data_IF_041773914540
#
_entry.id   IF_041773914540
#
_cell.length_a   1.000
_cell.length_b   1.000
_cell.length_c   1.000
_cell.angle_alpha   90.00
_cell.angle_beta   90.00
_cell.angle_gamma   90.00
#
_symmetry.space_group_name_H-M   'P 1'
#
loop_
_entity.id
_entity.type
_entity.pdbx_description
1 polymer ?
#
# COMPACT_ATOMS: atom_id res chain seq x y z
N UNK A 1 50.31 46.01 0.18
CA UNK A 1 49.81 45.57 -0.96
C UNK A 1 49.71 43.74 -0.84
N UNK A 2 48.34 43.43 -0.48
CA UNK A 2 47.08 42.92 -1.08
C UNK A 2 47.78 41.38 -2.22
N UNK A 3 47.30 40.36 -1.87
CA UNK A 3 46.00 39.83 -1.31
C UNK A 3 46.24 38.31 -1.45
N UNK A 4 45.79 38.03 -0.06
CA UNK A 4 45.83 36.43 0.09
C UNK A 4 44.18 35.78 -0.42
N UNK A 5 44.63 34.74 -1.17
CA UNK A 5 43.30 33.74 -2.68
C UNK A 5 42.98 32.95 -1.20
N UNK A 6 41.89 33.17 -0.68
CA UNK A 6 40.68 32.43 -0.25
C UNK A 6 40.17 31.61 -0.78
N UNK A 7 40.56 30.78 -0.89
CA UNK A 7 39.97 29.03 -1.43
C UNK A 7 38.60 29.11 -1.01
N UNK A 8 37.59 29.37 -1.65
CA UNK A 8 36.24 28.73 -1.07
C UNK A 8 35.38 27.46 -1.81
N UNK A 9 35.88 26.26 -0.71
CA UNK A 9 34.86 24.86 -1.05
C UNK A 9 33.77 25.47 -0.60
N UNK A 10 33.05 25.83 -2.03
CA UNK A 10 31.04 25.43 -1.18
C UNK A 10 31.13 23.67 -1.48
N UNK A 11 30.89 23.59 -0.24
CA UNK A 11 30.47 22.46 0.08
C UNK A 11 28.77 21.71 0.12
N UNK A 12 28.31 21.71 -1.09
CA UNK A 12 26.83 21.86 -1.38
C UNK A 12 26.11 20.38 -0.38
N UNK A 13 25.83 20.57 0.17
CA UNK A 13 24.85 19.28 1.28
C UNK A 13 23.54 19.20 0.70
N UNK A 14 23.85 18.27 -0.12
CA UNK A 14 22.78 17.30 -0.95
C UNK A 14 21.95 16.75 0.64
N UNK A 15 21.31 17.68 0.89
CA UNK A 15 20.57 16.52 2.12
C UNK A 15 19.81 15.54 1.25
N UNK A 16 19.67 14.17 1.13
CA UNK A 16 18.73 12.99 0.38
C UNK A 16 17.63 13.40 1.57
N UNK A 17 16.52 13.93 1.41
CA UNK A 17 15.39 14.21 1.67
C UNK A 17 14.40 12.47 1.89
N UNK A 18 15.53 11.75 3.06
CA UNK A 18 14.36 10.76 3.19
C UNK A 18 12.46 10.88 3.49
N UNK A 19 12.00 10.61 2.65
CA UNK A 19 10.55 11.12 2.99
C UNK A 19 10.03 9.36 3.89
N UNK A 20 9.56 10.15 5.14
CA UNK A 20 9.72 8.91 6.08
C UNK A 20 8.39 7.99 5.82
N UNK A 21 8.14 6.81 5.94
CA UNK A 21 7.58 5.85 5.43
C UNK A 21 6.38 5.92 6.90
N UNK A 22 5.16 6.25 5.72
CA UNK A 22 3.93 6.70 5.88
C UNK A 22 3.14 5.52 6.79
N UNK A 23 3.36 4.19 6.23
CA UNK A 23 2.28 2.97 6.37
C UNK A 23 3.37 2.23 7.57
N UNK A 24 4.09 2.55 8.07
CA UNK A 24 4.85 1.86 9.34
C UNK A 24 3.38 0.94 10.68
N UNK A 25 2.27 2.27 10.83
CA UNK A 25 1.33 2.30 11.58
C UNK A 25 1.76 1.21 12.85
N UNK A 26 1.11 0.94 14.08
CA UNK A 26 1.22 0.30 14.98
C UNK A 26 1.36 -1.79 14.44
N UNK A 27 2.94 -1.60 14.44
CA UNK A 27 2.65 -3.42 13.97
C UNK A 27 2.73 -4.34 15.31
N UNK A 28 1.72 -3.59 16.46
CA UNK A 28 1.94 -4.39 18.13
C UNK A 28 0.20 -5.00 17.51
N UNK A 29 -0.03 -4.42 16.83
CA UNK A 29 -1.99 -4.27 16.23
C UNK A 29 -1.84 -5.55 15.61
N UNK A 30 -2.13 -6.71 16.21
CA UNK A 30 -2.55 -7.74 15.42
C UNK A 30 -4.25 -7.32 14.25
N UNK A 31 -4.25 -7.43 13.42
CA UNK A 31 -4.84 -7.09 12.45
C UNK A 31 -6.32 -8.49 12.18
N UNK A 32 -6.79 -8.37 11.10
CA UNK A 32 -7.78 -9.54 11.12
C UNK A 32 -7.04 -10.74 9.89
N UNK A 33 -6.30 -10.17 8.97
CA UNK A 33 -5.49 -10.71 8.04
C UNK A 33 -4.15 -11.32 7.61
N UNK A 34 -4.32 -12.83 7.45
CA UNK A 34 -3.03 -13.21 6.96
C UNK A 34 -2.54 -13.11 5.77
N UNK A 35 -1.39 -12.03 5.04
CA UNK A 35 -1.46 -12.52 3.45
C UNK A 35 -0.73 -13.90 3.53
N UNK A 36 -1.09 -14.04 2.20
CA UNK A 36 -0.61 -15.14 2.09
C UNK A 36 0.58 -15.38 0.67
N UNK A 37 0.09 -14.21 0.10
CA UNK A 37 1.04 -14.04 -1.28
C UNK A 37 1.49 -12.59 -1.80
N UNK A 38 2.10 -11.84 -2.71
CA UNK A 38 2.63 -11.26 -2.97
C UNK A 38 2.77 -11.35 -4.73
N UNK A 39 2.45 -10.77 -5.74
CA UNK A 39 2.76 -10.25 -6.98
C UNK A 39 3.14 -9.11 -7.78
N UNK A 40 3.90 -9.32 -7.96
CA UNK A 40 4.37 -7.32 -9.02
C UNK A 40 3.68 -7.65 -10.23
N UNK A 41 2.57 -6.60 -10.35
CA UNK A 41 1.88 -6.42 -11.46
C UNK A 41 2.34 -5.03 -12.08
N UNK A 42 3.41 -4.15 -11.50
CA UNK A 42 3.66 -2.81 -12.19
C UNK A 42 4.09 -2.69 -13.40
N UNK A 43 4.42 -3.80 -13.99
CA UNK A 43 4.68 -3.18 -15.53
C UNK A 43 3.32 -3.50 -16.39
N UNK A 44 2.10 -4.01 -15.62
CA UNK A 44 0.87 -4.73 -16.27
C UNK A 44 -0.21 -3.58 -15.78
N UNK A 45 0.45 -2.15 -14.79
CA UNK A 45 -0.75 -1.14 -15.08
C UNK A 45 -0.50 -0.44 -16.15
N UNK A 46 -1.18 0.65 -16.61
CA UNK A 46 -0.67 1.91 -17.53
C UNK A 46 -0.24 2.43 -16.74
N UNK A 47 -0.67 2.90 -15.36
CA UNK A 47 -0.19 4.18 -14.66
C UNK A 47 0.07 4.21 -13.22
N UNK A 48 0.79 3.29 -12.67
CA UNK A 48 1.55 2.40 -11.61
C UNK A 48 1.54 3.67 -10.72
N UNK A 49 0.95 3.30 -9.17
CA UNK A 49 1.16 4.94 -8.50
C UNK A 49 2.78 5.03 -8.04
N UNK A 50 3.04 6.02 -7.67
CA UNK A 50 4.80 5.90 -6.88
C UNK A 50 4.25 5.91 -5.33
N UNK A 51 5.54 5.40 -5.37
CA UNK A 51 5.53 4.69 -3.46
C UNK A 51 5.22 5.86 -2.33
N UNK A 52 5.26 7.05 -2.56
CA UNK A 52 4.71 7.85 -2.26
C UNK A 52 3.67 8.51 -2.38
N UNK A 53 2.98 8.00 -3.86
CA UNK A 53 0.99 8.20 -3.44
C UNK A 53 0.73 6.99 -2.74
N UNK A 54 1.53 5.57 -2.64
CA UNK A 54 1.33 4.86 -1.47
C UNK A 54 1.31 4.60 0.03
N UNK A 55 2.60 5.59 0.00
CA UNK A 55 2.57 5.86 1.47
C UNK A 55 1.55 7.67 1.79
N UNK A 56 0.59 7.98 0.64
CA UNK A 56 0.06 9.06 1.62
C UNK A 56 -1.14 8.58 1.34
N UNK A 57 -1.73 7.27 1.07
CA UNK A 57 -2.85 6.28 0.50
C UNK A 57 -2.93 5.62 2.36
N UNK A 58 -1.64 5.42 3.00
CA UNK A 58 -1.89 5.15 4.27
C UNK A 58 -1.95 5.65 5.42
N UNK A 59 -1.28 7.66 5.25
CA UNK A 59 -1.73 8.35 6.06
C UNK A 59 -3.70 8.85 5.89
N UNK A 60 -4.49 8.46 4.96
CA UNK A 60 -5.78 8.63 5.03
C UNK A 60 -6.04 7.28 5.64
N UNK A 61 -5.71 6.59 5.70
CA UNK A 61 -6.33 4.88 6.13
C UNK A 61 -6.12 4.61 7.71
N UNK A 62 -4.62 5.37 8.23
CA UNK A 62 -4.72 5.64 9.56
C UNK A 62 -5.35 6.36 10.47
N UNK A 63 -5.97 7.85 9.56
CA UNK A 63 -6.71 8.57 9.96
C UNK A 63 -8.04 8.15 10.47
N UNK A 64 -8.48 7.34 9.58
CA UNK A 64 -10.01 6.70 9.33
C UNK A 64 -10.14 5.73 10.92
N UNK A 65 -11.13 5.74 11.40
CA UNK A 65 -11.58 5.16 13.05
C UNK A 65 -12.57 4.15 12.65
N UNK A 66 -11.83 3.53 13.44
CA UNK A 66 -12.62 1.78 13.06
C UNK A 66 -12.11 0.77 11.96
N UNK A 67 -12.73 -0.41 11.95
CA UNK A 67 -12.76 -1.80 10.54
C UNK A 67 -13.41 -1.02 9.50
N UNK A 68 -12.55 -1.52 8.26
CA UNK A 68 -13.02 -1.62 6.93
C UNK A 68 -13.91 -2.78 7.14
N UNK A 69 -15.42 -2.50 6.27
CA UNK A 69 -15.97 -3.88 6.41
C UNK A 69 -15.77 -3.93 4.57
N UNK A 70 -15.49 -5.56 4.13
CA UNK A 70 -15.74 -5.51 2.65
C UNK A 70 -16.68 -6.53 3.14
N UNK A 71 -17.45 -6.42 1.97
CA UNK A 71 -18.45 -7.40 1.87
C UNK A 71 -19.16 -7.74 0.11
N UNK A 72 -19.44 -8.89 0.14
CA UNK A 72 -19.87 -9.29 -1.63
C UNK A 72 -20.98 -9.80 -1.45
N UNK A 73 -21.84 -9.35 -0.33
CA UNK A 73 -23.36 -9.78 -0.45
C UNK A 73 -24.10 -9.30 -1.31
N UNK A 74 -24.59 -9.91 -2.12
CA UNK A 74 -25.67 -9.23 -3.24
C UNK A 74 -24.70 -8.98 -4.67
N UNK A 75 -23.05 -8.88 -4.55
CA UNK A 75 -22.36 -8.35 -5.21
C UNK A 75 -22.32 -9.59 -6.58
N UNK A 76 -22.44 -9.10 -7.70
CA UNK A 76 -21.67 -9.94 -9.44
C UNK A 76 -20.66 -10.67 -8.65
N UNK A 77 -20.69 -11.69 -9.70
CA UNK A 77 -18.65 -12.41 -9.90
C UNK A 77 -17.66 -11.29 -10.52
N UNK A 78 -16.78 -10.91 -9.40
CA UNK A 78 -15.76 -10.10 -10.24
C UNK A 78 -15.74 -9.33 -9.47
N UNK A 79 -16.97 -9.02 -8.73
CA UNK A 79 -16.55 -7.59 -7.57
C UNK A 79 -15.67 -7.48 -7.07
N UNK A 80 -14.98 -6.03 -6.95
CA UNK A 80 -13.93 -5.86 -6.25
C UNK A 80 -14.17 -4.33 -5.47
N UNK A 81 -14.08 -4.82 -4.14
CA UNK A 81 -15.29 -3.41 -3.37
C UNK A 81 -13.45 -2.87 -3.31
N UNK A 82 -13.38 -1.58 -3.22
CA UNK A 82 -12.02 -0.24 -3.85
C UNK A 82 -12.48 0.59 -2.13
N UNK A 83 -11.35 0.83 -2.06
CA UNK A 83 -11.04 1.97 -1.14
C UNK A 83 -11.43 3.48 -1.97
N UNK A 84 -12.04 4.45 -1.34
CA UNK A 84 -12.31 5.51 -2.21
C UNK A 84 -11.00 6.71 -1.65
N UNK A 85 -11.05 7.11 -2.68
CA UNK A 85 -10.34 8.63 -2.75
C UNK A 85 -8.86 8.74 -1.58
N UNK A 86 -8.23 7.55 -2.64
CA UNK A 86 -6.99 7.84 -2.82
C UNK A 86 -5.79 7.23 -4.09
N UNK A 87 -4.86 8.24 -4.24
CA UNK A 87 -4.00 7.94 -5.80
C UNK A 87 -3.61 6.85 -5.66
N UNK A 88 -2.86 6.12 -4.65
CA UNK A 88 -2.88 4.74 -4.77
C UNK A 88 -3.89 4.18 -3.77
N UNK A 89 -4.59 3.10 -4.73
CA UNK A 89 -5.87 2.48 -4.33
C UNK A 89 -5.84 0.62 -3.67
N UNK A 90 -6.39 0.96 -2.80
CA UNK A 90 -5.90 -0.99 -2.36
C UNK A 90 -7.77 -1.28 -1.95
N UNK A 91 -7.54 -2.18 -2.92
CA UNK A 91 -9.46 -2.93 -3.28
C UNK A 91 -9.16 -4.51 -3.04
N UNK A 92 -10.10 -5.13 -2.69
CA UNK A 92 -10.33 -6.19 -2.25
C UNK A 92 -11.54 -7.18 -3.16
N UNK A 93 -11.06 -8.29 -3.49
CA UNK A 93 -11.99 -8.83 -4.55
C UNK A 93 -12.34 -10.36 -3.61
N UNK A 94 -12.91 -11.13 -4.37
CA UNK A 94 -13.83 -12.57 -3.79
C UNK A 94 -12.56 -13.66 -3.61
N UNK A 95 -11.86 -13.66 -2.73
CA UNK A 95 -11.26 -15.44 -3.51
C UNK A 95 -11.86 -16.69 -3.93
N UNK A 96 -11.10 -16.88 -4.67
CA UNK A 96 -11.41 -18.08 -5.22
C UNK A 96 -11.76 -19.34 -4.80
N UNK A 97 -13.03 -19.66 -5.00
CA UNK A 97 -14.05 -21.03 -4.40
C UNK A 97 -14.76 -20.55 -2.84
N UNK A 98 -14.51 -19.52 -2.83
CA UNK A 98 -15.53 -18.99 -1.94
C UNK A 98 -17.12 -18.49 -2.16
N UNK A 99 -17.89 -18.96 -1.14
CA UNK A 99 -19.41 -18.10 -1.77
C UNK A 99 -19.61 -16.95 -2.09
N UNK A 100 -20.87 -16.32 -2.79
CA UNK A 100 -21.00 -14.80 -3.13
C UNK A 100 -21.68 -14.58 -1.94
N UNK A 101 -21.93 -14.84 -0.52
CA UNK A 101 -22.49 -14.16 0.16
C UNK A 101 -21.87 -13.79 1.96
N UNK A 102 -20.43 -13.81 1.29
CA UNK A 102 -19.81 -13.15 2.78
C UNK A 102 -19.14 -11.86 2.78
N UNK A 103 -18.63 -11.68 4.20
CA UNK A 103 -18.42 -10.33 4.50
C UNK A 103 -17.13 -10.91 5.81
N UNK A 104 -16.27 -9.72 5.90
CA UNK A 104 -15.03 -9.74 6.66
C UNK A 104 -14.67 -8.37 7.39
N UNK A 105 -14.13 -8.05 8.16
CA UNK A 105 -13.58 -6.91 8.81
C UNK A 105 -12.13 -6.80 8.43
N UNK A 106 -11.09 -5.97 7.91
CA UNK A 106 -9.78 -5.49 7.94
C UNK A 106 -9.83 -3.88 9.08
N UNK A 107 -7.96 -4.63 9.66
CA UNK A 107 -8.42 -3.71 10.63
C UNK A 107 -7.52 -2.49 9.52
N UNK A 108 -7.50 -1.35 10.12
CA UNK A 108 -6.60 -0.15 9.15
C UNK A 108 -5.01 -0.76 9.25
N UNK A 109 -4.23 -1.66 10.03
CA UNK A 109 -2.96 -2.38 9.94
C UNK A 109 -2.77 -3.11 9.15
N UNK A 110 -3.80 -3.94 8.74
CA UNK A 110 -3.88 -5.00 7.83
C UNK A 110 -3.56 -4.04 6.34
N UNK A 111 -4.25 -2.87 5.81
CA UNK A 111 -4.30 -2.68 4.99
C UNK A 111 -2.98 -2.09 4.52
N UNK A 112 -2.09 -1.21 5.84
CA UNK A 112 -1.28 -0.25 5.29
C UNK A 112 0.30 -1.16 5.63
N UNK A 113 -0.32 -2.52 6.31
CA UNK A 113 1.16 -3.33 6.19
C UNK A 113 1.19 -4.19 4.70
N UNK A 114 0.31 -4.37 3.67
CA UNK A 114 -0.30 -4.53 2.89
C UNK A 114 0.81 -3.89 1.68
N UNK A 115 0.08 -2.57 1.97
CA UNK A 115 1.31 -1.58 1.19
C UNK A 115 2.62 -1.12 1.70
N UNK A 116 2.72 -1.29 2.75
CA UNK A 116 4.01 -0.99 3.06
C UNK A 116 5.29 -2.02 2.77
N UNK A 117 4.62 -3.33 2.94
CA UNK A 117 5.31 -4.63 1.87
C UNK A 117 5.15 -4.33 0.82
N UNK A 118 4.39 -3.69 -0.50
CA UNK A 118 4.38 -3.71 -1.57
C UNK A 118 5.43 -2.54 -2.15
N UNK A 119 5.78 -1.42 -1.40
CA UNK A 119 6.52 -0.92 -1.76
C UNK A 119 7.64 -0.90 -1.26
N UNK A 120 7.59 -1.62 -0.30
CA UNK A 120 9.27 -2.46 -0.10
C UNK A 120 9.84 -3.27 -0.32
N UNK A 121 9.02 -4.44 -1.28
CA UNK A 121 9.30 -5.62 -2.23
C UNK A 121 9.63 -5.23 -4.02
N UNK A 122 8.59 -3.67 -4.57
CA UNK A 122 8.55 -3.41 -5.18
C UNK A 122 8.97 -2.21 -5.98
N UNK A 123 9.12 -1.15 -4.98
CA UNK A 123 9.49 0.28 -5.23
C UNK A 123 10.67 0.39 -6.27
N UNK A 124 12.52 -0.37 -5.72
CA UNK A 124 12.81 0.09 -6.28
C UNK A 124 13.18 -0.85 -7.69
N UNK A 125 12.79 -1.34 -8.34
CA UNK A 125 12.34 -2.26 -9.38
C UNK A 125 11.79 -1.74 -10.73
N UNK A 126 11.37 -0.55 -10.14
CA UNK A 126 10.28 0.04 -11.12
C UNK A 126 10.26 1.64 -11.01
N UNK A 127 11.62 1.94 -10.89
CA UNK A 127 11.73 3.90 -10.20
C UNK A 127 10.75 4.36 -9.79
N UNK A 128 10.38 3.95 -8.64
CA UNK A 128 9.84 4.21 -7.35
C UNK A 128 8.22 4.23 -7.87
N UNK A 129 7.43 3.18 -8.43
CA UNK A 129 6.45 3.13 -9.36
C UNK A 129 5.80 1.64 -8.67
N UNK A 130 5.00 1.27 -8.49
CA UNK A 130 4.32 0.54 -7.87
C UNK A 130 2.56 -0.17 -8.15
N UNK A 131 2.73 -1.64 -8.70
CA UNK A 131 1.10 -1.90 -8.35
C UNK A 131 1.59 -3.51 -7.90
N UNK A 132 0.59 -4.23 -7.20
CA UNK A 132 0.72 -5.42 -6.92
C UNK A 132 -0.90 -5.82 -6.52
N UNK A 133 -0.54 -7.14 -6.53
CA UNK A 133 -1.86 -8.30 -6.15
C UNK A 133 -1.64 -9.39 -5.36
N UNK A 134 -2.49 -10.18 -4.57
CA UNK A 134 -1.98 -11.13 -3.78
C UNK A 134 -3.38 -11.49 -3.33
N UNK A 135 -3.00 -12.34 -2.42
CA UNK A 135 -4.07 -13.36 -1.38
C UNK A 135 -3.75 -13.45 -0.42
N UNK A 136 -4.98 -13.38 0.89
CA UNK A 136 -4.49 -12.76 1.96
C UNK A 136 -6.09 -13.92 2.72
N UNK A 137 -5.85 -14.17 3.85
CA UNK A 137 -7.32 -14.84 4.52
C UNK A 137 -7.43 -14.20 5.83
N UNK A 138 -8.95 -13.38 5.69
CA UNK A 138 -9.46 -12.63 6.87
C UNK A 138 -10.57 -12.93 7.33
N UNK A 139 -10.38 -13.86 8.72
CA UNK A 139 -11.35 -14.22 9.52
C UNK A 139 -12.10 -15.61 9.17
N UNK A 140 -10.80 -16.59 8.39
CA UNK A 140 -11.78 -17.62 8.07
C UNK A 140 -11.61 -17.51 6.19
N UNK A 141 -11.97 -16.11 6.04
CA UNK A 141 -12.19 -16.05 4.52
C UNK A 141 -11.30 -15.67 3.37
N UNK A 142 -11.26 -16.54 2.17
CA UNK A 142 -9.90 -16.14 1.35
C UNK A 142 -10.87 -14.88 0.58
N UNK A 143 -9.47 -14.30 0.61
CA UNK A 143 -9.71 -12.70 -0.26
C UNK A 143 -8.79 -12.45 -0.88
N UNK A 144 -8.97 -11.95 -2.34
CA UNK A 144 -7.29 -11.10 -3.60
C UNK A 144 -7.56 -9.72 -2.87
N UNK A 145 -6.46 -9.49 -2.95
CA UNK A 145 -6.21 -7.67 -2.53
C UNK A 145 -5.17 -7.23 -3.83
N UNK A 146 -5.32 -6.23 -4.08
CA UNK A 146 -5.12 -5.07 -5.17
C UNK A 146 -4.16 -3.88 -4.47
N UNK A 147 -3.50 -3.44 -4.56
CA UNK A 147 -2.76 -2.14 -4.34
C UNK A 147 -2.12 -1.50 -6.39
N UNK A 148 -2.87 -0.27 -6.30
CA UNK A 148 -3.22 0.44 -7.83
C UNK A 148 -2.98 1.50 -7.81
#
# INVERSE_FOLDING_TARGET
MQLSSFVLALFGLFSAFATANQCTGNKSIAGYCEVLTYEDRTTNNASPPSTSQCESSCKSVLTDAGDWSVSFKGQPAGYVQRMVNSVCSFSVGRGKGEPSDYQFYMDNQDIVDIVDEVNRRFGSKHSGRVSAQGTMKCQGRLATWYVD
#
